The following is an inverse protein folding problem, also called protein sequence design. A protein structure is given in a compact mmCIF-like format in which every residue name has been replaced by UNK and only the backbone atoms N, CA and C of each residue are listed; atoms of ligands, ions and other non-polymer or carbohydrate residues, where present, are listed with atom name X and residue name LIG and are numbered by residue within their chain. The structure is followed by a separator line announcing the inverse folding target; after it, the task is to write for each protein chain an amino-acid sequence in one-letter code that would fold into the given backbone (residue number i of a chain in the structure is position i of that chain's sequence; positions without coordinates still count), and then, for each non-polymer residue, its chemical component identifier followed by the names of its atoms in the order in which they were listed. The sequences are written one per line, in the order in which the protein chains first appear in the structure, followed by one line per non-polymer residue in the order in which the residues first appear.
data_IF_656021619529
#
_entry.id   IF_656021619529
#
_cell.length_a   1.000
_cell.length_b   1.000
_cell.length_c   1.000
_cell.angle_alpha   90.00
_cell.angle_beta   90.00
_cell.angle_gamma   90.00
#
_symmetry.space_group_name_H-M   'P 1'
#
loop_
_entity.id
_entity.type
_entity.pdbx_description
1 polymer ?
#
# COMPACT_ATOMS: atom_id res chain seq x y z
N UNK A 1 2.92 1.22 3.37
CA UNK A 1 4.43 2.09 4.07
C UNK A 1 4.10 2.27 5.35
N UNK A 2 5.41 1.23 6.01
CA UNK A 2 5.80 1.06 7.48
C UNK A 2 7.45 2.08 7.88
N UNK A 3 7.04 3.63 8.60
CA UNK A 3 7.70 4.42 8.77
C UNK A 3 8.42 4.74 7.10
N UNK A 4 9.65 4.57 6.99
CA UNK A 4 10.41 5.07 5.32
C UNK A 4 10.12 3.76 4.87
N UNK A 5 9.99 2.86 4.86
CA UNK A 5 9.91 1.85 4.06
C UNK A 5 8.62 1.15 3.43
N UNK A 6 8.48 1.67 1.63
CA UNK A 6 7.32 1.53 0.66
C UNK A 6 7.23 -0.38 0.95
N UNK A 7 5.84 -0.48 0.54
CA UNK A 7 5.34 -2.00 0.34
C UNK A 7 4.40 -1.91 -0.53
N UNK A 8 4.26 -2.39 -1.34
CA UNK A 8 3.23 -1.76 -2.58
C UNK A 8 3.09 -3.49 -3.36
N UNK A 9 1.47 -3.40 -3.52
CA UNK A 9 1.18 -4.53 -4.34
C UNK A 9 -0.05 -3.99 -5.52
N UNK A 10 -0.38 -4.25 -6.36
CA UNK A 10 -1.64 -4.08 -7.59
C UNK A 10 -2.05 -5.04 -7.47
N UNK A 11 -3.77 -4.37 -7.26
CA UNK A 11 -4.67 -5.71 -7.55
C UNK A 11 -5.17 -5.50 -8.91
N UNK A 12 -4.89 -6.60 -10.08
CA UNK A 12 -5.51 -6.66 -11.23
C UNK A 12 -6.51 -7.34 -11.16
N UNK A 13 -7.86 -6.75 -11.86
CA UNK A 13 -8.92 -7.50 -12.12
C UNK A 13 -9.81 -7.58 -13.28
N UNK A 14 -9.94 -8.79 -13.50
CA UNK A 14 -10.79 -9.83 -14.32
C UNK A 14 -11.91 -9.46 -14.92
N UNK A 15 -12.58 -9.32 -13.76
CA UNK A 15 -13.99 -9.05 -14.17
C UNK A 15 -14.32 -7.52 -13.99
N UNK A 16 -15.39 -7.58 -14.42
CA UNK A 16 -16.64 -6.16 -14.85
C UNK A 16 -16.92 -5.51 -13.54
N UNK A 17 -17.56 -6.36 -12.73
CA UNK A 17 -17.62 -6.07 -11.48
C UNK A 17 -16.53 -5.48 -10.47
N UNK A 18 -15.43 -6.44 -10.85
CA UNK A 18 -13.79 -6.22 -10.01
C UNK A 18 -13.39 -5.07 -10.59
N UNK A 19 -13.64 -4.28 -11.93
CA UNK A 19 -13.37 -3.20 -12.25
C UNK A 19 -13.45 -2.27 -11.64
N UNK A 20 -14.74 -1.75 -11.59
CA UNK A 20 -15.73 -1.21 -10.60
C UNK A 20 -15.58 -0.96 -9.17
N UNK A 21 -15.10 -1.96 -8.56
CA UNK A 21 -15.08 -2.36 -7.26
C UNK A 21 -14.63 -4.00 -7.37
N UNK A 22 -13.15 -3.71 -6.97
CA UNK A 22 -12.13 -4.98 -6.92
C UNK A 22 -12.66 -6.11 -5.41
N UNK A 23 -13.68 -5.64 -4.51
CA UNK A 23 -14.11 -6.18 -3.88
C UNK A 23 -15.29 -7.37 -4.47
N UNK A 24 -15.91 -6.83 -5.12
CA UNK A 24 -17.26 -7.17 -5.63
C UNK A 24 -16.81 -8.54 -6.39
N UNK A 25 -15.63 -9.47 -6.87
CA UNK A 25 -15.35 -10.53 -6.98
C UNK A 25 -13.90 -10.61 -6.82
N UNK A 26 -13.61 -11.43 -5.93
CA UNK A 26 -12.10 -11.74 -5.06
C UNK A 26 -11.76 -12.79 -5.93
N UNK A 27 -12.06 -13.65 -6.82
CA UNK A 27 -12.00 -15.08 -7.51
C UNK A 27 -11.40 -14.40 -8.73
N UNK A 28 -11.75 -12.93 -9.32
CA UNK A 28 -11.12 -12.46 -10.62
C UNK A 28 -10.37 -11.69 -10.09
N UNK A 29 -9.36 -11.36 -9.02
CA UNK A 29 -8.43 -11.02 -8.88
C UNK A 29 -7.17 -11.52 -8.61
N UNK A 30 -5.55 -10.81 -9.14
CA UNK A 30 -4.50 -11.24 -9.11
C UNK A 30 -3.92 -10.32 -8.30
N UNK A 31 -2.69 -10.42 -7.66
CA UNK A 31 -1.61 -9.75 -6.79
C UNK A 31 -0.66 -9.81 -7.43
N UNK A 32 -0.01 -8.75 -7.35
CA UNK A 32 1.38 -8.46 -8.20
C UNK A 32 2.16 -7.66 -6.83
N UNK A 33 3.49 -7.72 -6.30
CA UNK A 33 4.35 -7.14 -6.04
C UNK A 33 4.72 -6.20 -6.78
N UNK A 34 4.95 -4.60 -6.44
CA UNK A 34 5.29 -3.74 -7.22
C UNK A 34 6.06 -2.79 -6.73
N UNK A 35 6.97 -2.40 -7.57
CA UNK A 35 7.77 -1.20 -7.37
C UNK A 35 6.99 -0.02 -7.39
N UNK A 36 6.67 1.33 -6.82
CA UNK A 36 5.96 2.42 -6.80
C UNK A 36 7.56 3.49 -7.00
N UNK A 37 6.83 4.19 -8.47
CA UNK A 37 7.63 5.13 -8.67
C UNK A 37 8.25 6.18 -7.61
N UNK A 38 9.27 7.02 -7.48
CA UNK A 38 10.06 7.60 -6.26
C UNK A 38 9.43 8.74 -6.13
N UNK A 39 9.04 9.40 -6.82
CA UNK A 39 7.56 10.60 -6.68
C UNK A 39 6.58 10.31 -5.77
N UNK A 40 6.15 8.86 -5.63
CA UNK A 40 4.94 8.60 -5.32
C UNK A 40 5.00 8.19 -3.74
N UNK A 41 6.51 7.26 -3.31
CA UNK A 41 6.91 7.44 -2.63
C UNK A 41 7.68 8.46 -1.76
N UNK A 42 8.10 9.20 -2.08
CA UNK A 42 8.60 10.24 -1.25
C UNK A 42 7.35 11.62 -1.13
N UNK A 43 5.68 11.26 -1.74
CA UNK A 43 5.08 11.76 -1.67
C UNK A 43 4.52 11.22 -0.09
N UNK A 44 4.36 9.90 -0.11
CA UNK A 44 3.63 8.97 1.06
C UNK A 44 4.46 9.45 2.33
N UNK A 45 5.90 9.32 2.10
CA UNK A 45 6.67 9.47 2.81
C UNK A 45 6.79 11.19 3.67
N UNK A 46 6.05 11.92 3.08
CA UNK A 46 5.84 13.41 3.44
C UNK A 46 4.60 13.66 4.38
N UNK A 47 3.86 12.86 3.45
CA UNK A 47 1.99 12.52 3.70
C UNK A 47 2.10 12.08 5.52
N UNK A 48 3.07 10.91 5.77
CA UNK A 48 3.23 10.66 7.10
C UNK A 48 3.84 11.14 8.12
N UNK A 49 4.85 11.91 7.54
CA UNK A 49 5.82 13.20 8.34
C UNK A 49 4.57 14.13 8.71
N UNK A 50 4.06 14.83 7.77
CA UNK A 50 3.27 16.18 8.05
C UNK A 50 1.97 15.44 9.06
N UNK A 51 1.55 14.28 8.87
CA UNK A 51 0.30 13.98 10.02
C UNK A 51 0.89 13.32 11.19
N UNK A 52 2.17 12.89 11.31
CA UNK A 52 2.62 12.01 12.76
C UNK A 52 2.02 11.13 12.61
N UNK A 53 2.09 10.35 11.02
CA UNK A 53 1.84 9.10 11.25
C UNK A 53 3.15 7.91 11.61
N UNK A 54 3.57 6.95 11.75
CA UNK A 54 4.41 6.01 11.04
C UNK A 54 4.12 5.07 10.77
N UNK A 55 2.58 4.66 10.62
CA UNK A 55 2.05 3.70 9.53
C UNK A 55 1.23 4.26 8.14
N UNK A 56 1.27 4.10 7.52
CA UNK A 56 0.04 4.08 6.68
C UNK A 56 -0.54 3.35 5.19
N UNK A 57 -1.61 2.69 5.04
CA UNK A 57 -1.91 2.34 3.92
C UNK A 57 -2.40 3.46 2.95
N UNK A 58 -2.08 2.93 1.63
CA UNK A 58 -2.54 4.30 0.59
C UNK A 58 -2.81 2.95 -0.38
N UNK A 59 -4.05 4.24 -0.84
CA UNK A 59 -4.51 3.54 -1.97
C UNK A 59 -4.05 4.47 -3.51
N UNK A 60 -3.91 3.66 -4.08
CA UNK A 60 -3.99 4.76 -5.93
C UNK A 60 -4.58 3.95 -6.72
N UNK A 61 -4.99 4.20 -7.69
CA UNK A 61 -5.21 3.79 -9.52
C UNK A 61 -4.07 4.63 -10.13
N UNK A 62 -3.97 3.45 -10.37
CA UNK A 62 -3.05 3.46 -11.84
C UNK A 62 -3.77 3.56 -12.85
N UNK A 63 -3.31 4.67 -14.31
CA UNK A 63 -4.16 4.64 -15.29
C UNK A 63 -3.33 4.14 -16.15
N UNK A 64 -3.81 3.86 -17.26
CA UNK A 64 -3.41 2.75 -18.56
C UNK A 64 -2.27 3.47 -19.35
N UNK A 65 -1.95 5.08 -19.11
CA UNK A 65 -0.70 5.28 -19.59
C UNK A 65 0.70 5.61 -18.30
N UNK A 66 0.29 4.77 -17.28
CA UNK A 66 1.40 4.47 -15.80
C UNK A 66 1.10 5.64 -14.87
N UNK A 67 -0.07 6.69 -15.06
CA UNK A 67 0.24 7.93 -13.97
C UNK A 67 -0.72 7.48 -12.78
N UNK A 68 -0.09 7.53 -11.76
CA UNK A 68 -0.73 6.88 -10.47
C UNK A 68 -1.35 7.98 -9.85
N UNK A 69 -2.65 7.83 -9.69
CA UNK A 69 -3.89 8.42 -8.70
C UNK A 69 -4.11 8.37 -7.13
N UNK A 70 -3.63 9.17 -6.67
CA UNK A 70 -4.30 9.19 -4.87
C UNK A 70 -5.21 9.16 -4.56
N UNK A 71 -5.89 8.09 -4.21
CA UNK A 71 -7.49 8.06 -3.18
C UNK A 71 -7.05 8.52 -1.90
N UNK A 72 -6.82 7.53 -0.82
CA UNK A 72 -6.52 7.77 -0.18
C UNK A 72 -5.72 7.20 1.17
N UNK A 73 -5.22 7.63 2.24
CA UNK A 73 -4.25 6.82 3.38
C UNK A 73 -5.09 6.71 4.50
N UNK A 74 -5.17 5.30 4.39
CA UNK A 74 -5.91 4.74 6.14
C UNK A 74 -4.82 4.51 6.74
N UNK A 75 -4.71 4.75 7.99
CA UNK A 75 -3.88 4.91 9.10
C UNK A 75 -3.98 3.72 10.04
N UNK A 76 -5.01 2.79 9.51
CA UNK A 76 -5.35 1.60 10.28
C UNK A 76 -6.05 0.85 8.80
N UNK A 77 -5.20 0.67 8.16
CA UNK A 77 -5.59 -0.13 6.48
C UNK A 77 -5.53 -1.47 6.48
N UNK A 78 -6.05 -2.45 6.76
CA UNK A 78 -5.85 -3.82 7.20
C UNK A 78 -4.78 -4.28 5.46
N UNK A 79 -3.47 -5.06 5.96
CA UNK A 79 -2.88 -4.99 5.32
C UNK A 79 -2.42 -6.95 4.79
N UNK A 80 -2.54 -7.76 5.97
CA UNK A 80 -2.29 -9.22 5.67
C UNK A 80 -2.64 -9.99 4.63
N UNK A 81 -3.88 -9.65 4.47
CA UNK A 81 -3.79 -10.55 3.27
C UNK A 81 -3.07 -10.14 1.77
N UNK A 82 -2.62 -8.82 1.39
CA UNK A 82 -1.41 -8.20 0.38
C UNK A 82 0.08 -8.98 0.87
N UNK A 83 -0.06 -9.21 2.23
CA UNK A 83 1.27 -9.49 2.56
C UNK A 83 1.64 -11.20 2.11
N UNK A 84 0.18 -11.99 2.72
CA UNK A 84 0.27 -12.95 1.98
C UNK A 84 0.26 -13.52 0.51
N UNK A 85 -0.87 -13.11 -0.45
CA UNK A 85 -0.76 -12.80 -1.59
C UNK A 85 0.12 -12.48 -2.71
N UNK A 86 1.45 -11.15 -2.08
CA UNK A 86 2.09 -10.45 -2.21
C UNK A 86 3.39 -10.99 -2.03
N UNK A 87 3.43 -11.81 -1.15
CA UNK A 87 4.78 -11.94 -0.25
C UNK A 87 5.68 -10.84 0.17
N UNK A 88 4.68 -9.77 0.95
CA UNK A 88 5.47 -8.53 1.55
C UNK A 88 5.78 -8.83 3.10
N UNK A 89 6.47 -8.60 3.60
CA UNK A 89 7.19 -8.47 5.07
C UNK A 89 6.67 -7.55 5.50
N UNK A 90 5.68 -7.26 5.74
CA UNK A 90 4.68 -6.16 6.70
C UNK A 90 4.54 -6.49 7.89
N UNK A 91 4.31 -7.11 8.38
CA UNK A 91 4.20 -7.88 9.92
C UNK A 91 5.22 -7.48 10.17
N UNK A 92 6.59 -7.98 9.76
CA UNK A 92 7.93 -8.13 10.30
C UNK A 92 8.84 -6.39 10.56
N UNK A 93 8.49 -5.51 9.39
CA UNK A 93 8.52 -4.00 9.56
C UNK A 93 8.03 -3.31 10.39
N UNK A 94 6.62 -3.96 10.71
CA UNK A 94 5.52 -3.35 11.89
C UNK A 94 6.45 -3.60 13.28
N UNK A 95 6.49 -5.07 13.70
CA UNK A 95 7.22 -5.79 14.51
C UNK A 95 8.75 -4.90 15.05
N UNK A 96 9.06 -4.36 13.67
CA UNK A 96 10.53 -3.99 13.70
C UNK A 96 10.75 -2.46 14.36
N UNK A 97 9.59 -2.08 13.48
CA UNK A 97 9.32 -0.44 14.01
C UNK A 97 8.78 -0.23 15.59
N UNK A 98 7.79 -0.98 16.09
CA UNK A 98 7.29 -1.17 17.66
C UNK A 98 8.58 -1.36 18.40
N UNK A 99 9.23 -2.71 18.36
CA UNK A 99 10.38 -2.89 19.06
C UNK A 99 11.22 -1.77 18.92
N UNK A 100 11.14 -1.06 18.44
CA UNK A 100 12.29 0.14 18.36
C UNK A 100 12.35 1.41 19.13
N UNK A 101 11.05 1.05 19.44
CA UNK A 101 10.60 2.40 20.63
C UNK A 101 11.04 3.74 20.34
N UNK A 102 11.43 3.98 19.02
CA UNK A 102 11.70 5.39 18.03
C UNK A 102 11.05 5.69 16.69
N UNK A 103 10.53 7.18 16.81
CA UNK A 103 10.21 7.31 15.29
C UNK A 103 10.72 7.25 14.41
N UNK A 104 10.34 6.84 13.52
CA UNK A 104 11.13 7.17 11.87
C UNK A 104 11.18 8.67 11.53
N UNK A 105 10.75 9.46 11.81
CA UNK A 105 10.67 10.67 11.76
C UNK A 105 11.49 11.93 13.27
#
# INVERSE_FOLDING_TARGET
MVGPEPFAAAIHAASERARVDWRADYRALRYERIEPPPDVVDGARRYLTTFGLNYGAFDFVIEPNGAWRFLECNPNGQWLWLEHEAGLPIAAALADLLSSGVSPW
#
